data_IF_537131131355
#
_entry.id   IF_537131131355
#
_cell.length_a   1.000
_cell.length_b   1.000
_cell.length_c   1.000
_cell.angle_alpha   90.00
_cell.angle_beta   90.00
_cell.angle_gamma   90.00
#
_symmetry.space_group_name_H-M   'P 1'
#
loop_
_entity.id
_entity.type
_entity.pdbx_description
1 polymer ?
#
# COMPACT_ATOMS: atom_id res chain seq x y z
N UNK A 1 4.83 12.35 2.62
CA UNK A 1 5.56 11.47 2.51
C UNK A 1 5.43 10.57 3.38
N UNK A 2 5.80 10.56 4.85
CA UNK A 2 5.94 9.65 5.58
C UNK A 2 4.94 8.51 5.95
N UNK A 3 3.59 8.78 5.64
CA UNK A 3 2.99 7.52 5.18
C UNK A 3 3.00 6.47 4.09
N UNK A 4 3.56 7.40 3.46
CA UNK A 4 3.51 6.76 2.03
C UNK A 4 4.92 5.78 2.21
N UNK A 5 5.74 6.42 2.75
CA UNK A 5 6.92 5.04 3.14
C UNK A 5 6.59 4.23 3.90
N UNK A 6 5.69 4.32 5.09
CA UNK A 6 5.42 3.11 6.42
C UNK A 6 4.51 2.43 4.93
N UNK A 7 3.93 2.92 4.37
CA UNK A 7 2.46 2.08 3.50
C UNK A 7 3.38 1.31 2.88
N UNK A 8 4.71 1.80 2.15
CA UNK A 8 5.45 0.90 1.13
C UNK A 8 6.47 -0.17 1.73
N UNK A 9 6.90 0.51 2.88
CA UNK A 9 7.77 -0.79 3.67
C UNK A 9 6.76 -1.40 4.35
N UNK A 10 5.71 -1.64 4.78
CA UNK A 10 4.72 -2.58 5.48
C UNK A 10 4.14 -3.56 4.24
N UNK A 11 4.00 -2.63 2.89
CA UNK A 11 3.35 -3.67 1.35
C UNK A 11 4.55 -4.34 1.20
N UNK A 12 5.92 -4.11 1.20
CA UNK A 12 7.71 -4.77 0.82
C UNK A 12 7.42 -5.97 2.17
N UNK A 13 7.22 -5.28 3.29
CA UNK A 13 7.75 -7.02 4.62
C UNK A 13 6.53 -7.74 4.17
N UNK A 14 4.87 -7.03 4.29
CA UNK A 14 4.02 -8.45 4.00
C UNK A 14 4.40 -9.07 2.69
N UNK A 15 4.50 -8.72 1.66
CA UNK A 15 4.98 -9.22 0.27
C UNK A 15 6.30 -10.50 0.45
N UNK A 16 7.31 -9.86 0.96
CA UNK A 16 8.29 -10.52 1.27
C UNK A 16 7.88 -11.91 2.06
N UNK A 17 7.21 -11.46 3.15
CA UNK A 17 6.58 -13.25 4.35
C UNK A 17 5.78 -13.81 2.97
N UNK A 18 4.54 -13.14 2.82
CA UNK A 18 3.98 -13.99 1.45
C UNK A 18 5.12 -14.62 0.39
N UNK A 19 5.44 -14.18 -0.13
CA UNK A 19 6.65 -14.81 -1.14
C UNK A 19 7.26 -15.75 -0.61
N UNK A 20 8.18 -15.76 0.55
CA UNK A 20 8.57 -16.66 1.20
C UNK A 20 7.88 -17.77 1.68
N UNK A 21 6.80 -17.53 2.21
CA UNK A 21 5.91 -18.49 2.70
C UNK A 21 4.91 -19.86 1.15
N UNK A 22 5.16 -18.72 0.14
CA UNK A 22 5.36 -19.72 -0.88
C UNK A 22 6.36 -20.62 -1.70
N UNK A 23 7.63 -19.99 -1.09
CA UNK A 23 8.44 -20.91 -1.71
C UNK A 23 8.88 -22.20 -0.58
N UNK A 24 8.57 -21.95 0.89
CA UNK A 24 8.77 -23.34 1.84
C UNK A 24 7.55 -24.14 1.75
N UNK A 25 6.47 -23.72 1.12
CA UNK A 25 5.18 -24.72 0.95
C UNK A 25 5.79 -26.16 0.37
N UNK A 26 5.57 -27.28 0.90
CA UNK A 26 5.98 -28.36 0.57
C UNK A 26 5.13 -29.33 1.01
N UNK A 27 4.42 -29.99 -0.06
CA UNK A 27 2.78 -31.16 0.24
C UNK A 27 3.48 -32.28 1.63
N UNK A 28 5.16 -32.47 1.34
CA UNK A 28 5.90 -33.53 2.35
C UNK A 28 6.38 -33.48 3.46
N UNK A 29 7.03 -31.96 3.77
CA UNK A 29 7.38 -31.59 4.99
C UNK A 29 6.13 -30.95 6.05
N UNK A 30 5.94 -31.28 6.79
CA UNK A 30 4.98 -31.12 7.70
C UNK A 30 4.95 -29.69 8.49
N UNK A 31 6.78 -29.20 9.06
CA UNK A 31 7.08 -28.34 9.67
C UNK A 31 7.17 -27.54 8.93
N UNK A 32 7.78 -27.46 7.37
CA UNK A 32 7.93 -26.25 6.41
C UNK A 32 6.47 -25.75 6.32
N UNK A 33 5.17 -26.51 6.21
CA UNK A 33 3.98 -25.70 5.76
C UNK A 33 4.02 -25.05 7.11
N UNK A 34 3.73 -25.50 8.21
CA UNK A 34 3.64 -24.41 9.65
C UNK A 34 4.45 -23.58 9.50
N UNK A 35 5.53 -23.44 9.23
CA UNK A 35 6.65 -22.56 8.91
C UNK A 35 5.75 -21.25 7.71
N UNK A 36 5.59 -21.61 6.74
CA UNK A 36 4.64 -21.14 5.70
C UNK A 36 3.47 -20.74 6.10
N UNK A 37 2.69 -20.98 7.07
CA UNK A 37 1.30 -20.87 7.83
C UNK A 37 1.49 -19.69 8.47
N UNK A 38 2.48 -19.65 9.41
CA UNK A 38 2.86 -18.50 10.50
C UNK A 38 3.07 -17.01 9.41
N UNK A 39 4.05 -17.30 8.77
CA UNK A 39 4.69 -16.19 7.35
C UNK A 39 2.98 -15.54 6.43
N UNK A 40 2.10 -16.84 6.38
CA UNK A 40 0.80 -16.29 5.64
C UNK A 40 0.21 -15.54 6.66
N UNK A 41 -0.11 -16.01 7.57
CA UNK A 41 -0.89 -15.43 8.93
C UNK A 41 0.12 -13.58 9.13
N UNK A 42 1.14 -13.75 9.00
CA UNK A 42 1.28 -11.88 9.58
C UNK A 42 1.66 -11.19 8.34
N UNK A 43 1.88 -11.81 7.31
CA UNK A 43 2.17 -11.48 5.89
C UNK A 43 1.25 -10.82 5.40
N UNK A 44 0.15 -11.45 5.34
CA UNK A 44 -1.31 -11.08 5.14
C UNK A 44 -1.88 -9.85 5.47
N UNK A 45 -1.96 -9.73 6.78
CA UNK A 45 -2.67 -8.40 7.43
C UNK A 45 -1.12 -7.38 7.22
N UNK A 46 0.05 -7.83 7.04
CA UNK A 46 0.78 -6.27 7.08
C UNK A 46 1.05 -5.80 5.27
N UNK A 47 1.00 -6.82 4.69
CA UNK A 47 0.51 -6.39 3.16
C UNK A 47 -0.86 -5.97 2.75
N UNK A 48 -1.82 -6.20 3.23
CA UNK A 48 -3.39 -5.68 3.02
C UNK A 48 -3.06 -4.21 3.48
N UNK A 49 -2.53 -3.73 4.78
CA UNK A 49 -2.46 -2.71 5.78
C UNK A 49 -1.24 -1.64 5.00
N UNK A 50 -0.40 -2.13 4.69
CA UNK A 50 0.47 -1.68 3.67
C UNK A 50 -0.25 -0.79 2.26
N UNK A 51 -0.94 -1.89 1.51
CA UNK A 51 -1.48 -1.62 0.41
C UNK A 51 -2.84 -0.61 0.55
N UNK A 52 -3.60 -0.57 1.93
CA UNK A 52 -4.45 0.15 2.20
C UNK A 52 -3.81 1.48 2.48
N UNK A 53 -2.51 1.80 2.81
CA UNK A 53 -2.21 3.24 3.47
C UNK A 53 -1.63 3.70 1.95
N UNK A 54 -1.00 3.01 0.96
CA UNK A 54 -0.38 3.44 -0.71
C UNK A 54 -1.48 3.58 -1.06
N UNK A 55 -2.79 3.29 -1.07
CA UNK A 55 -4.04 3.87 -2.29
C UNK A 55 -4.56 4.84 -1.41
N UNK A 56 -4.87 5.17 -0.32
CA UNK A 56 -5.43 5.34 0.48
C UNK A 56 -4.72 6.97 0.40
N UNK A 57 -3.53 6.92 0.47
CA UNK A 57 -2.62 7.89 0.68
C UNK A 57 -3.21 9.06 -1.01
N UNK A 58 -2.71 7.84 -2.26
CA UNK A 58 -2.81 8.29 -3.30
C UNK A 58 -4.03 8.75 -3.68
N UNK A 59 -5.24 8.59 -3.07
CA UNK A 59 -6.41 8.47 -3.38
C UNK A 59 -6.76 10.28 -2.91
N UNK A 60 -6.48 10.36 -1.68
CA UNK A 60 -6.62 11.69 -0.55
C UNK A 60 -5.73 12.47 -1.70
N UNK A 61 -4.67 12.52 -2.00
CA UNK A 61 -4.06 13.31 -2.63
C UNK A 61 -4.98 13.50 -3.96
N UNK A 62 -5.12 12.95 -5.11
CA UNK A 62 -6.41 13.34 -5.94
C UNK A 62 -7.22 13.35 -5.71
N UNK A 63 -7.77 13.54 -4.54
CA UNK A 63 -9.11 13.95 -4.47
C UNK A 63 -8.66 15.50 -3.80
N UNK A 64 -8.04 15.89 -2.93
CA UNK A 64 -7.82 17.15 -2.63
C UNK A 64 -6.92 17.92 -3.60
N UNK A 65 -6.72 17.06 -4.51
CA UNK A 65 -6.33 17.99 -5.70
C UNK A 65 -7.60 18.83 -6.80
N UNK A 66 -8.56 17.85 -6.56
CA UNK A 66 -9.88 17.89 -7.47
C UNK A 66 -10.55 19.04 -6.51
N UNK A 67 -10.59 19.24 -5.30
CA UNK A 67 -11.32 20.40 -4.92
C UNK A 67 -10.51 21.44 -5.13
N UNK A 68 -9.66 21.36 -5.24
CA UNK A 68 -8.46 22.76 -5.14
C UNK A 68 -8.34 23.65 -6.69
N UNK A 69 -9.08 22.88 -7.97
CA UNK A 69 -9.32 23.20 -8.77
C UNK A 69 -10.95 24.00 -9.38
N UNK A 70 -11.62 25.06 -9.48
CA UNK A 70 -11.30 26.06 -10.06
C UNK A 70 -10.81 27.56 -9.76
N UNK A 71 -10.42 27.69 -8.52
CA UNK A 71 -10.25 29.30 -8.31
C UNK A 71 -9.06 29.59 -8.67
N UNK A 72 -7.98 28.92 -9.33
CA UNK A 72 -6.84 29.53 -10.29
C UNK A 72 -7.49 29.78 -11.91
N UNK A 73 -8.03 29.31 -12.00
CA UNK A 73 -8.59 29.65 -13.77
C UNK A 73 -9.27 31.14 -13.63
N UNK A 74 -10.19 31.14 -12.61
CA UNK A 74 -11.24 32.54 -12.23
C UNK A 74 -10.29 33.62 -12.24
N UNK A 75 -8.84 33.42 -11.32
CA UNK A 75 -8.07 34.36 -11.21
C UNK A 75 -7.35 35.07 -12.65
N UNK A 76 -7.08 33.90 -13.37
CA UNK A 76 -6.13 34.22 -14.48
C UNK A 76 -6.93 34.77 -15.58
N UNK A 77 -7.79 34.90 -15.83
CA UNK A 77 -9.11 35.21 -16.73
C UNK A 77 -9.01 36.40 -16.31
N UNK A 78 -9.74 37.08 -14.85
CA UNK A 78 -9.92 38.07 -14.28
C UNK A 78 -8.69 39.11 -14.21
N UNK A 79 -7.63 38.68 -14.08
CA UNK A 79 -6.32 39.71 -14.25
C UNK A 79 -5.89 39.93 -15.72
N UNK A 80 -6.16 38.93 -16.89
CA UNK A 80 -5.88 39.74 -18.01
C UNK A 80 -7.11 40.53 -18.76
N UNK A 81 -8.40 41.18 -17.82
CA UNK A 81 -9.13 41.99 -18.17
C UNK A 81 -9.25 42.80 -17.44
#
# INVERSE_FOLDING_TARGET
MIIRTAGTVLLGTGFVALATAAFLRDPTALDANIGAGVLTLVGTPLGALGLAMTIGAALFEAWRRGRRGPDRAERAIRDEV
#
